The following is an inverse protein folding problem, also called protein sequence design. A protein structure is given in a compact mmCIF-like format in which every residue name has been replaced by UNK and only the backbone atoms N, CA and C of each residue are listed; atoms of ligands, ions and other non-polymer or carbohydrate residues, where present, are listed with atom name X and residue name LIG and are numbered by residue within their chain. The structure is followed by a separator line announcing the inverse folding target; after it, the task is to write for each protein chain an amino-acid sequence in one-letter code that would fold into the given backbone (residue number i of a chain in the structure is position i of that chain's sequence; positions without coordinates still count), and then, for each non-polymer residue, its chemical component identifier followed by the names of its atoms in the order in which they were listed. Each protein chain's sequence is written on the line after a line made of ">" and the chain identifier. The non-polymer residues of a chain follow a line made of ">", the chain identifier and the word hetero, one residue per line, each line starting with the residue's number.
data_IF_822262432920
#
_entry.id   IF_822262432920
#
_cell.length_a   1.000
_cell.length_b   1.000
_cell.length_c   1.000
_cell.angle_alpha   90.00
_cell.angle_beta   90.00
_cell.angle_gamma   90.00
#
_symmetry.space_group_name_H-M   'P 1'
#
loop_
_entity.id
_entity.type
_entity.pdbx_description
1 polymer ?
#
# COMPACT_ATOMS: atom_id res chain seq x y z
N UNK A 1 -14.70 -39.66 -18.30
CA UNK A 1 -16.11 -38.58 -19.37
C UNK A 1 -14.90 -37.35 -18.59
N UNK A 2 -15.15 -35.85 -19.64
CA UNK A 2 -14.73 -35.48 -19.04
C UNK A 2 -15.21 -34.64 -17.99
N UNK A 3 -14.04 -33.54 -17.20
CA UNK A 3 -14.53 -32.89 -16.17
C UNK A 3 -15.58 -31.81 -16.57
N UNK A 4 -16.56 -32.10 -15.46
CA UNK A 4 -17.68 -30.65 -15.56
C UNK A 4 -17.26 -29.78 -15.39
N UNK A 5 -16.90 -28.92 -16.28
CA UNK A 5 -16.14 -27.41 -15.81
C UNK A 5 -17.45 -26.15 -16.48
N UNK A 6 -17.51 -25.42 -16.24
CA UNK A 6 -17.91 -23.74 -16.68
C UNK A 6 -17.97 -23.43 -17.89
N UNK A 7 -16.57 -24.25 -18.81
CA UNK A 7 -16.96 -23.89 -20.21
C UNK A 7 -17.12 -25.26 -21.10
N UNK A 8 -17.41 -26.25 -20.49
CA UNK A 8 -18.71 -27.00 -21.26
C UNK A 8 -19.77 -27.43 -20.45
N UNK A 9 -19.97 -26.84 -19.59
CA UNK A 9 -21.58 -26.85 -18.81
C UNK A 9 -22.66 -25.93 -19.06
N UNK A 10 -23.86 -26.75 -19.80
CA UNK A 10 -25.07 -25.89 -19.41
C UNK A 10 -25.69 -26.38 -18.50
N UNK A 11 -26.30 -25.55 -17.88
CA UNK A 11 -27.05 -25.74 -16.91
C UNK A 11 -28.85 -26.15 -16.96
N UNK A 12 -29.39 -25.29 -17.91
CA UNK A 12 -30.59 -25.67 -18.86
C UNK A 12 -30.58 -27.39 -19.12
N UNK A 13 -30.03 -27.13 -20.11
CA UNK A 13 -29.57 -28.77 -20.94
C UNK A 13 -29.41 -29.60 -19.17
N UNK A 14 -28.78 -29.49 -18.67
CA UNK A 14 -27.98 -30.35 -17.61
C UNK A 14 -29.29 -30.74 -16.80
N UNK A 15 -30.58 -29.54 -16.69
CA UNK A 15 -31.22 -29.43 -15.43
C UNK A 15 -32.19 -30.40 -16.52
N UNK A 16 -32.57 -30.92 -17.40
CA UNK A 16 -33.01 -31.47 -18.30
C UNK A 16 -32.87 -32.54 -18.83
N UNK A 17 -31.70 -32.60 -18.61
CA UNK A 17 -31.68 -34.35 -18.88
C UNK A 17 -31.72 -35.00 -17.14
N UNK A 18 -31.34 -34.50 -16.47
CA UNK A 18 -31.21 -34.92 -14.66
C UNK A 18 -32.81 -35.13 -14.02
N UNK A 19 -33.88 -34.33 -14.76
CA UNK A 19 -35.43 -34.09 -14.53
C UNK A 19 -35.74 -35.69 -15.09
N UNK A 20 -35.16 -36.23 -15.92
CA UNK A 20 -35.90 -37.19 -16.44
C UNK A 20 -35.59 -38.50 -15.11
N UNK A 21 -34.51 -38.07 -14.35
CA UNK A 21 -34.51 -39.30 -13.04
C UNK A 21 -34.71 -38.69 -12.25
N UNK A 22 -34.65 -37.68 -11.82
CA UNK A 22 -35.07 -36.63 -10.01
C UNK A 22 -36.06 -35.67 -10.47
N UNK A 23 -36.85 -35.23 -9.32
CA UNK A 23 -37.62 -33.83 -9.34
C UNK A 23 -36.27 -32.90 -8.77
N UNK A 24 -36.74 -32.29 -9.89
CA UNK A 24 -35.55 -31.26 -9.76
C UNK A 24 -36.16 -29.55 -9.85
N UNK A 25 -37.65 -29.45 -9.92
CA UNK A 25 -38.48 -27.97 -10.10
C UNK A 25 -37.62 -26.98 -9.03
N UNK A 26 -37.62 -27.09 -7.46
CA UNK A 26 -36.84 -26.16 -6.67
C UNK A 26 -35.68 -25.55 -7.46
N UNK A 27 -34.73 -26.62 -7.87
CA UNK A 27 -33.13 -25.88 -8.40
C UNK A 27 -33.63 -24.87 -9.72
N UNK A 28 -34.20 -25.79 -10.62
CA UNK A 28 -34.64 -24.91 -11.85
C UNK A 28 -35.54 -23.23 -11.48
N UNK A 29 -36.49 -23.26 -10.64
CA UNK A 29 -36.78 -22.21 -9.76
C UNK A 29 -36.13 -21.53 -9.34
N UNK A 30 -34.86 -21.63 -8.74
CA UNK A 30 -33.38 -20.90 -8.23
C UNK A 30 -32.46 -20.65 -9.58
N UNK A 31 -32.34 -21.47 -10.72
CA UNK A 31 -31.51 -21.27 -11.57
C UNK A 31 -32.47 -19.79 -12.62
N UNK A 32 -33.47 -19.55 -12.47
CA UNK A 32 -34.52 -19.01 -13.29
C UNK A 32 -34.49 -17.67 -12.67
N UNK A 33 -34.77 -17.57 -10.92
CA UNK A 33 -34.95 -16.59 -10.10
C UNK A 33 -33.68 -15.98 -10.38
N UNK A 34 -32.22 -16.67 -10.05
CA UNK A 34 -31.24 -15.94 -10.85
C UNK A 34 -31.14 -15.06 -12.35
N UNK A 35 -31.49 -15.76 -12.94
CA UNK A 35 -31.69 -15.19 -14.58
C UNK A 35 -30.19 -15.78 -15.04
N UNK A 36 -29.72 -17.40 -14.77
CA UNK A 36 -28.75 -17.67 -15.09
C UNK A 36 -28.87 -18.34 -16.81
N UNK A 37 -29.95 -18.48 -17.04
CA UNK A 37 -29.81 -19.50 -18.22
C UNK A 37 -29.01 -20.40 -19.15
N UNK A 38 -28.65 -20.43 -19.86
CA UNK A 38 -27.16 -21.04 -20.59
C UNK A 38 -25.83 -20.85 -19.97
N UNK A 39 -25.84 -19.97 -18.76
CA UNK A 39 -24.38 -19.50 -18.10
C UNK A 39 -23.18 -18.46 -19.36
N UNK A 40 -22.69 -19.67 -19.82
CA UNK A 40 -21.59 -18.95 -20.61
C UNK A 40 -21.52 -19.66 -22.03
N UNK A 41 -22.24 -20.46 -22.30
CA UNK A 41 -22.76 -21.27 -23.19
C UNK A 41 -23.27 -20.47 -24.77
N UNK A 42 -24.00 -19.31 -24.14
CA UNK A 42 -24.65 -18.79 -25.29
C UNK A 42 -23.63 -17.17 -25.54
N UNK A 43 -22.80 -17.42 -25.48
CA UNK A 43 -21.54 -16.05 -25.37
C UNK A 43 -21.13 -15.92 -25.87
N UNK A 44 -20.92 -14.69 -27.11
CA UNK A 44 -19.43 -14.86 -27.70
C UNK A 44 -18.32 -15.37 -27.90
N UNK A 45 -17.51 -16.02 -28.32
CA UNK A 45 -16.03 -16.54 -28.61
C UNK A 45 -15.36 -15.04 -28.65
N UNK A 46 -14.11 -15.20 -28.05
CA UNK A 46 -13.19 -14.20 -28.49
C UNK A 46 -12.18 -14.75 -29.38
N UNK A 47 -12.12 -16.01 -29.55
CA UNK A 47 -11.50 -16.55 -30.98
C UNK A 47 -12.31 -17.88 -31.17
N UNK A 48 -12.92 -17.53 -32.21
CA UNK A 48 -13.96 -18.45 -32.76
C UNK A 48 -13.62 -19.70 -33.42
N UNK A 49 -11.83 -19.40 -34.09
CA UNK A 49 -11.04 -20.54 -33.98
C UNK A 49 -10.57 -21.58 -32.72
N UNK A 50 -11.24 -21.31 -31.59
CA UNK A 50 -10.72 -21.75 -30.72
C UNK A 50 -11.45 -23.44 -30.65
N UNK A 51 -11.09 -24.76 -30.60
CA UNK A 51 -11.79 -26.47 -30.66
C UNK A 51 -12.61 -26.05 -29.61
N UNK A 52 -12.62 -25.68 -28.52
CA UNK A 52 -13.24 -25.53 -27.37
C UNK A 52 -14.42 -24.55 -27.38
N UNK A 53 -14.25 -23.53 -28.24
CA UNK A 53 -15.44 -22.61 -28.15
C UNK A 53 -16.60 -23.64 -28.34
N UNK A 54 -17.60 -23.39 -27.75
CA UNK A 54 -18.96 -24.13 -27.99
C UNK A 54 -19.80 -23.66 -29.37
N UNK A 55 -20.54 -24.84 -29.59
CA UNK A 55 -21.51 -24.66 -30.70
C UNK A 55 -22.20 -23.47 -30.65
N UNK A 56 -23.24 -23.36 -29.58
CA UNK A 56 -24.15 -22.46 -29.26
C UNK A 56 -24.10 -21.10 -29.31
N UNK A 57 -21.96 -20.70 -29.59
CA UNK A 57 -21.58 -19.20 -29.43
C UNK A 57 -22.49 -18.69 -30.71
N UNK A 58 -22.84 -17.45 -30.66
CA UNK A 58 -23.17 -16.66 -31.68
C UNK A 58 -22.57 -16.58 -33.20
N UNK A 59 -21.13 -16.39 -32.41
CA UNK A 59 -20.66 -16.02 -33.76
C UNK A 59 -19.57 -17.17 -34.16
N UNK A 60 -19.77 -18.54 -34.08
CA UNK A 60 -18.67 -19.96 -33.92
C UNK A 60 -18.96 -20.27 -35.34
N UNK A 61 -20.68 -20.50 -35.90
CA UNK A 61 -20.65 -20.93 -36.97
C UNK A 61 -20.46 -19.42 -38.24
N UNK A 62 -19.94 -17.92 -37.65
CA UNK A 62 -19.37 -17.24 -38.90
C UNK A 62 -18.25 -17.00 -38.76
N UNK A 63 -17.29 -17.09 -37.75
CA UNK A 63 -16.03 -16.98 -37.21
C UNK A 63 -15.70 -15.81 -37.35
N UNK A 64 -16.64 -14.58 -37.42
CA UNK A 64 -16.46 -13.43 -36.87
C UNK A 64 -16.22 -13.08 -35.26
N UNK A 65 -15.17 -11.91 -35.72
CA UNK A 65 -14.76 -11.41 -34.60
C UNK A 65 -15.53 -10.71 -33.37
N UNK A 66 -16.21 -10.91 -32.42
CA UNK A 66 -17.24 -9.99 -31.48
C UNK A 66 -16.69 -8.44 -31.26
N UNK A 67 -17.90 -7.52 -31.40
CA UNK A 67 -17.59 -6.51 -31.31
C UNK A 67 -17.04 -5.84 -30.03
N UNK A 68 -16.39 -6.06 -29.46
CA UNK A 68 -16.04 -5.38 -28.33
C UNK A 68 -16.44 -4.28 -27.27
N UNK A 69 -16.19 -3.29 -27.75
CA UNK A 69 -17.18 -2.10 -27.53
C UNK A 69 -18.31 -2.09 -27.09
N UNK A 70 -19.29 -2.10 -28.41
CA UNK A 70 -20.50 -2.66 -28.13
C UNK A 70 -20.86 -3.97 -27.05
N UNK A 71 -19.93 -5.07 -27.29
CA UNK A 71 -20.30 -5.83 -25.89
C UNK A 71 -20.06 -5.20 -24.42
N UNK A 72 -19.03 -4.42 -24.05
CA UNK A 72 -18.75 -3.40 -22.78
C UNK A 72 -19.81 -3.24 -22.85
N UNK A 73 -20.53 -2.17 -23.45
CA UNK A 73 -21.29 -0.54 -23.17
C UNK A 73 -22.53 -1.56 -21.96
N UNK A 74 -22.66 -0.53 -20.64
CA UNK A 74 -23.03 -0.58 -20.22
C UNK A 74 -22.88 -1.83 -18.87
N UNK A 75 -21.63 -2.27 -19.08
CA UNK A 75 -21.23 -3.24 -18.14
C UNK A 75 -21.10 -4.95 -18.36
N UNK A 76 -20.90 -5.47 -17.60
CA UNK A 76 -21.03 -7.40 -17.66
C UNK A 76 -21.43 -7.76 -16.63
N UNK A 77 -21.92 -8.75 -17.18
CA UNK A 77 -22.41 -10.21 -16.01
C UNK A 77 -21.82 -11.33 -15.56
N UNK A 78 -21.42 -11.81 -14.68
CA UNK A 78 -21.69 -13.35 -14.54
C UNK A 78 -22.37 -14.58 -14.73
N UNK A 79 -22.36 -15.08 -14.34
CA UNK A 79 -23.38 -16.01 -14.43
C UNK A 79 -24.79 -16.14 -14.26
N UNK A 80 -25.15 -15.13 -13.65
CA UNK A 80 -26.44 -14.70 -13.13
C UNK A 80 -26.54 -13.13 -13.23
N UNK A 81 -27.32 -12.99 -14.37
CA UNK A 81 -27.54 -11.57 -14.97
C UNK A 81 -28.26 -10.96 -13.54
N UNK A 82 -29.02 -11.27 -12.95
CA UNK A 82 -29.72 -10.61 -12.30
C UNK A 82 -28.38 -10.15 -10.90
N UNK A 83 -27.68 -10.99 -10.15
CA UNK A 83 -27.22 -10.88 -9.03
C UNK A 83 -25.62 -9.92 -9.25
N UNK A 84 -24.92 -11.02 -10.44
CA UNK A 84 -23.92 -10.74 -10.28
C UNK A 84 -23.54 -9.79 -12.20
N UNK A 85 -24.13 -8.39 -11.38
CA UNK A 85 -23.86 -7.40 -12.69
C UNK A 85 -22.51 -6.27 -11.90
N UNK A 86 -21.48 -6.60 -13.48
CA UNK A 86 -20.48 -5.65 -12.92
C UNK A 86 -20.64 -4.14 -13.49
N UNK A 87 -20.19 -3.61 -13.03
CA UNK A 87 -21.04 -2.03 -14.02
C UNK A 87 -19.50 -1.73 -14.48
N UNK A 88 -19.93 -0.95 -16.01
CA UNK A 88 -18.78 -0.53 -16.94
C UNK A 88 -17.52 0.19 -16.11
N UNK A 89 -17.81 0.74 -15.06
CA UNK A 89 -16.69 1.81 -14.44
C UNK A 89 -15.79 0.99 -13.68
N UNK A 90 -16.07 -0.11 -13.11
CA UNK A 90 -15.46 -1.12 -12.04
C UNK A 90 -14.16 -1.95 -13.33
N UNK A 91 -14.79 -2.11 -14.65
CA UNK A 91 -13.68 -3.06 -15.47
C UNK A 91 -13.41 -1.89 -16.07
N UNK A 92 -13.53 -1.03 -17.05
CA UNK A 92 -13.13 -0.11 -17.44
C UNK A 92 -12.59 1.46 -17.17
N UNK A 93 -11.66 1.51 -17.46
CA UNK A 93 -10.54 2.84 -17.45
C UNK A 93 -10.76 3.59 -18.51
N UNK A 94 -10.62 5.40 -18.56
CA UNK A 94 -10.35 5.90 -19.72
C UNK A 94 -11.19 5.62 -20.50
N UNK A 95 -12.48 5.60 -20.77
CA UNK A 95 -13.80 5.78 -21.45
C UNK A 95 -13.85 6.89 -22.40
N UNK A 96 -14.27 6.92 -23.64
CA UNK A 96 -14.39 7.90 -24.41
C UNK A 96 -15.88 7.45 -25.28
N UNK A 97 -16.79 7.91 -25.32
CA UNK A 97 -18.21 7.87 -25.86
C UNK A 97 -18.35 8.74 -26.66
N UNK A 98 -19.44 8.56 -27.40
CA UNK A 98 -19.98 9.60 -28.81
C UNK A 98 -21.17 10.52 -27.91
N UNK A 99 -21.68 11.74 -28.37
CA UNK A 99 -22.88 12.43 -27.87
C UNK A 99 -24.32 11.87 -27.79
N UNK A 100 -24.29 10.34 -27.94
CA UNK A 100 -25.11 9.45 -27.59
C UNK A 100 -25.03 8.68 -26.52
N UNK A 101 -24.07 8.49 -25.95
CA UNK A 101 -23.35 7.85 -25.05
C UNK A 101 -22.82 6.41 -25.19
N UNK A 102 -22.86 6.29 -26.68
CA UNK A 102 -22.00 4.75 -26.69
C UNK A 102 -20.85 5.16 -26.39
N UNK A 103 -20.31 4.29 -25.81
CA UNK A 103 -18.94 3.57 -25.60
C UNK A 103 -17.73 3.46 -27.33
N UNK A 104 -16.38 3.77 -27.15
CA UNK A 104 -16.18 3.88 -28.39
C UNK A 104 -14.70 3.49 -28.36
N UNK A 105 -14.26 3.66 -27.06
CA UNK A 105 -12.96 3.41 -26.80
C UNK A 105 -12.82 3.17 -25.23
N UNK A 106 -11.74 2.78 -24.50
CA UNK A 106 -11.27 2.53 -23.22
C UNK A 106 -10.22 2.20 -23.57
N UNK A 107 -9.09 2.67 -22.68
CA UNK A 107 -7.50 3.11 -22.29
C UNK A 107 -7.37 1.92 -21.65
N UNK A 108 -8.05 1.46 -20.32
CA UNK A 108 -7.28 0.83 -19.60
C UNK A 108 -8.70 -0.55 -18.89
N UNK A 109 -8.28 -1.88 -18.84
CA UNK A 109 -9.12 -3.13 -18.34
C UNK A 109 -8.97 -3.07 -16.65
N UNK A 110 -9.14 -3.72 -15.88
CA UNK A 110 -9.03 -3.63 -14.45
C UNK A 110 -9.98 -5.03 -14.65
N UNK A 111 -9.37 -6.26 -13.70
CA UNK A 111 -10.01 -7.15 -13.10
C UNK A 111 -9.34 -7.19 -11.87
N UNK A 112 -10.23 -7.96 -10.87
CA UNK A 112 -10.62 -7.98 -9.61
C UNK A 112 -10.58 -9.74 -9.42
N UNK A 113 -9.49 -10.16 -8.73
CA UNK A 113 -9.61 -11.51 -8.14
C UNK A 113 -10.00 -11.15 -6.54
N UNK A 114 -11.22 -11.30 -6.28
CA UNK A 114 -11.35 -11.65 -4.82
C UNK A 114 -11.31 -13.06 -4.29
N UNK A 115 -10.52 -12.32 -3.08
CA UNK A 115 -9.81 -13.59 -1.56
C UNK A 115 -10.81 -13.46 -0.73
N UNK A 116 -10.12 -14.15 0.02
CA UNK A 116 -11.30 -14.64 1.60
C UNK A 116 -10.32 -13.95 2.41
N UNK A 117 -10.68 -13.44 3.39
CA UNK A 117 -9.93 -12.53 4.01
C UNK A 117 -8.70 -13.63 5.21
N UNK A 118 -8.01 -12.93 5.86
CA UNK A 118 -7.03 -14.93 6.88
C UNK A 118 -8.19 -15.30 8.03
N UNK A 119 -9.28 -14.71 8.31
CA UNK A 119 -10.05 -14.81 9.40
C UNK A 119 -11.28 -16.01 8.60
N UNK A 120 -11.55 -15.29 7.67
CA UNK A 120 -13.14 -16.42 6.76
C UNK A 120 -11.96 -17.67 5.78
N UNK A 121 -10.77 -17.24 5.78
CA UNK A 121 -9.84 -18.61 5.05
C UNK A 121 -9.86 -19.77 6.65
N UNK A 122 -9.38 -18.84 7.39
CA UNK A 122 -9.10 -19.95 9.29
C UNK A 122 -10.23 -20.72 9.26
N UNK A 123 -11.74 -20.12 9.25
CA UNK A 123 -13.15 -20.34 9.32
C UNK A 123 -13.49 -21.46 8.93
N UNK A 124 -12.94 -21.21 7.38
CA UNK A 124 -13.72 -22.11 6.38
C UNK A 124 -13.19 -23.56 6.27
N UNK A 125 -11.83 -23.60 6.65
CA UNK A 125 -10.89 -24.52 6.69
C UNK A 125 -10.98 -25.19 7.96
N UNK A 126 -10.72 -25.14 9.28
CA UNK A 126 -10.56 -24.75 10.62
C UNK A 126 -11.40 -26.49 10.40
N UNK A 127 -12.58 -27.11 10.17
CA UNK A 127 -12.89 -28.65 10.36
C UNK A 127 -12.90 -29.28 9.21
N UNK A 128 -11.96 -28.90 8.05
CA UNK A 128 -11.55 -29.76 7.10
C UNK A 128 -10.12 -31.04 7.37
N UNK A 129 -10.61 -32.12 7.13
CA UNK A 129 -9.49 -33.13 7.36
C UNK A 129 -8.06 -32.76 6.71
N UNK A 130 -8.00 -32.47 5.30
CA UNK A 130 -6.61 -32.42 4.63
C UNK A 130 -5.84 -31.60 5.51
N UNK A 131 -6.18 -30.82 6.37
CA UNK A 131 -5.54 -29.61 7.49
C UNK A 131 -5.46 -30.13 8.87
N UNK A 132 -5.82 -31.32 9.29
CA UNK A 132 -5.81 -31.74 10.48
C UNK A 132 -4.53 -32.34 11.58
N UNK A 133 -3.45 -32.75 9.85
CA UNK A 133 -2.46 -32.92 10.58
C UNK A 133 -1.06 -31.14 10.81
N UNK A 134 -2.06 -30.55 10.58
CA UNK A 134 -1.43 -29.14 10.55
C UNK A 134 -1.78 -28.26 11.95
N UNK A 135 -1.17 -28.02 12.65
CA UNK A 135 -1.89 -26.69 13.89
C UNK A 135 -2.11 -25.68 13.23
N UNK A 136 -3.50 -25.53 12.62
CA UNK A 136 -3.84 -24.52 11.89
C UNK A 136 -4.09 -23.38 12.59
N UNK A 137 -3.75 -22.16 12.08
CA UNK A 137 -4.09 -20.79 13.19
C UNK A 137 -4.08 -20.08 11.53
N UNK A 138 -4.42 -18.55 12.62
CA UNK A 138 -4.69 -17.56 10.94
C UNK A 138 -3.69 -16.67 11.15
N UNK A 139 -2.44 -17.44 11.18
CA UNK A 139 -1.21 -16.92 11.10
C UNK A 139 -0.72 -17.36 9.73
N UNK A 140 -0.63 -18.96 10.11
CA UNK A 140 -0.60 -19.67 8.85
C UNK A 140 -1.48 -19.27 7.46
N UNK A 141 -2.54 -19.02 7.58
CA UNK A 141 -3.87 -18.73 7.13
C UNK A 141 -3.23 -17.12 5.78
N UNK A 142 -2.51 -16.06 6.65
CA UNK A 142 -2.05 -15.10 6.11
C UNK A 142 -1.15 -15.40 5.59
N UNK A 143 -0.32 -16.31 6.28
CA UNK A 143 1.37 -16.71 5.73
C UNK A 143 0.87 -16.97 4.25
N UNK A 144 -0.09 -18.26 4.14
CA UNK A 144 -0.51 -18.55 2.74
C UNK A 144 -1.26 -17.65 1.74
N UNK A 145 -1.83 -16.86 2.24
CA UNK A 145 -2.09 -15.74 1.54
C UNK A 145 -1.27 -14.83 0.81
N UNK A 146 -0.54 -14.51 1.67
CA UNK A 146 0.69 -13.44 1.09
C UNK A 146 1.71 -14.53 0.20
N UNK A 147 1.65 -15.17 0.40
CA UNK A 147 2.49 -16.61 -0.41
C UNK A 147 2.29 -16.26 -1.98
N UNK A 148 0.75 -16.64 -1.58
CA UNK A 148 -0.03 -17.01 -3.25
C UNK A 148 -0.39 -15.48 -4.03
N UNK A 149 -0.43 -14.75 -2.80
CA UNK A 149 -0.40 -13.06 -3.76
C UNK A 149 1.27 -12.59 -4.33
N UNK A 150 1.83 -12.92 -3.59
CA UNK A 150 3.12 -12.25 -4.47
C UNK A 150 3.73 -13.03 -5.20
N UNK A 151 3.33 -14.75 -5.10
CA UNK A 151 3.76 -15.70 -6.56
C UNK A 151 2.64 -15.01 -7.58
N UNK A 152 1.72 -14.55 -7.50
CA UNK A 152 0.51 -14.37 -8.72
C UNK A 152 0.90 -12.74 -9.10
N UNK A 153 1.62 -11.98 -8.38
CA UNK A 153 2.23 -10.29 -9.22
C UNK A 153 3.19 -11.10 -9.76
N UNK A 154 4.50 -12.08 -9.27
CA UNK A 154 5.28 -12.47 -10.10
C UNK A 154 4.60 -13.07 -11.60
N UNK A 155 3.92 -13.95 -11.56
CA UNK A 155 3.73 -14.65 -12.69
C UNK A 155 3.11 -13.46 -13.72
N UNK A 156 2.36 -12.84 -13.13
CA UNK A 156 1.86 -11.56 -13.98
C UNK A 156 2.84 -11.08 -14.48
N UNK A 157 3.54 -10.51 -14.05
CA UNK A 157 4.46 -9.53 -14.23
C UNK A 157 5.15 -10.41 -15.56
N UNK A 158 5.37 -11.77 -15.42
CA UNK A 158 6.21 -12.72 -16.31
C UNK A 158 5.29 -13.06 -17.43
N UNK A 159 4.32 -12.93 -17.18
CA UNK A 159 3.31 -13.43 -18.42
C UNK A 159 3.32 -12.52 -19.42
N UNK A 160 4.19 -11.22 -19.75
CA UNK A 160 3.81 -9.94 -20.54
C UNK A 160 5.15 -10.55 -21.24
N UNK A 161 5.32 -10.72 -22.63
CA UNK A 161 6.38 -10.12 -23.95
C UNK A 161 7.45 -9.15 -23.56
N UNK A 162 8.14 -8.35 -23.67
CA UNK A 162 8.82 -7.63 -23.61
C UNK A 162 8.71 -6.25 -24.64
N UNK A 163 8.42 -7.60 -25.65
CA UNK A 163 8.03 -6.93 -27.01
C UNK A 163 6.48 -6.64 -27.57
N UNK A 164 5.44 -6.49 -26.69
CA UNK A 164 4.00 -6.58 -26.72
C UNK A 164 4.04 -4.47 -25.92
N UNK A 165 3.06 -4.26 -26.99
CA UNK A 165 2.62 -2.71 -26.71
C UNK A 165 1.90 -2.51 -26.07
N UNK A 166 1.03 -3.93 -25.21
CA UNK A 166 0.37 -4.09 -23.80
C UNK A 166 1.33 -3.97 -22.63
N UNK A 167 0.73 -3.11 -21.58
CA UNK A 167 1.31 -3.47 -20.10
C UNK A 167 0.48 -3.75 -18.93
N UNK A 168 0.56 -4.97 -18.44
CA UNK A 168 -0.50 -5.49 -17.01
C UNK A 168 0.22 -4.90 -16.11
N UNK A 169 -0.61 -4.60 -14.90
CA UNK A 169 0.06 -4.10 -13.67
C UNK A 169 -0.66 -4.87 -12.72
N UNK A 170 -0.18 -5.98 -12.24
CA UNK A 170 -0.81 -6.85 -10.61
C UNK A 170 -0.35 -5.66 -9.06
N UNK A 171 -1.53 -5.89 -8.77
CA UNK A 171 -1.83 -5.00 -7.44
C UNK A 171 -2.72 -5.93 -6.11
N UNK A 172 -1.78 -6.32 -4.95
CA UNK A 172 -2.10 -7.14 -4.00
C UNK A 172 -1.93 -6.39 -2.83
N UNK A 173 -3.11 -6.70 -1.52
CA UNK A 173 -2.90 -6.19 -0.34
C UNK A 173 -1.46 -6.47 0.16
N UNK A 174 -0.27 -7.46 0.30
CA UNK A 174 0.50 -7.55 0.36
C UNK A 174 1.92 -6.82 -0.22
N UNK A 175 0.84 -6.36 -1.48
CA UNK A 175 2.09 -5.16 -1.92
C UNK A 175 2.39 -4.14 -1.32
N UNK A 176 0.65 -3.96 -0.91
CA UNK A 176 0.80 -2.20 -0.55
C UNK A 176 1.59 -2.12 0.66
N UNK A 177 1.30 -3.44 1.51
CA UNK A 177 2.21 -3.55 3.14
C UNK A 177 3.59 -3.46 2.93
N UNK A 178 3.65 -4.31 1.84
CA UNK A 178 5.38 -4.59 1.87
C UNK A 178 5.86 -2.65 1.60
N UNK A 179 5.14 -2.02 0.28
CA UNK A 179 5.14 -0.54 0.31
C UNK A 179 5.55 -0.02 1.36
N UNK A 180 4.27 0.29 2.24
CA UNK A 180 4.04 0.94 3.89
C UNK A 180 5.65 0.51 4.49
N UNK A 181 5.90 -0.93 4.37
CA UNK A 181 7.24 -1.67 5.19
C UNK A 181 8.43 -0.85 4.34
N UNK A 182 8.89 -0.61 3.27
CA UNK A 182 9.92 0.03 2.91
C UNK A 182 9.99 1.46 2.86
N UNK A 183 8.75 2.04 2.89
CA UNK A 183 8.71 3.28 3.96
C UNK A 183 8.91 3.68 4.95
N UNK A 184 8.70 2.80 6.24
CA UNK A 184 9.22 2.34 7.42
C UNK A 184 10.40 2.15 7.90
N UNK A 185 11.13 1.79 6.66
CA UNK A 185 12.52 1.19 6.64
C UNK A 185 13.47 2.20 6.54
N UNK A 186 14.46 2.33 7.92
CA UNK A 186 15.60 3.54 8.03
C UNK A 186 16.90 3.10 7.43
N UNK A 187 16.89 3.90 6.52
CA UNK A 187 18.04 3.31 5.50
C UNK A 187 19.63 4.08 6.47
N UNK A 188 19.86 3.26 7.07
CA UNK A 188 21.47 2.78 7.57
C UNK A 188 22.47 3.78 6.56
N UNK A 189 21.86 3.86 5.29
CA UNK A 189 23.44 4.56 4.62
C UNK A 189 22.93 6.14 4.48
N UNK A 190 21.58 6.36 5.02
CA UNK A 190 21.06 7.82 5.17
C UNK A 190 21.49 8.54 5.92
N UNK A 191 21.28 7.85 7.10
CA UNK A 191 22.30 8.02 8.36
C UNK A 191 23.28 8.13 8.68
N UNK A 192 24.21 7.22 7.87
CA UNK A 192 25.94 6.93 7.81
C UNK A 192 26.45 8.19 6.82
N UNK A 193 26.04 8.25 5.72
CA UNK A 193 26.05 10.11 5.02
C UNK A 193 26.05 11.04 5.65
N UNK A 194 24.60 11.34 6.74
CA UNK A 194 25.07 12.11 7.24
C UNK A 194 26.21 12.46 8.38
N UNK A 195 26.50 10.92 8.90
CA UNK A 195 27.84 11.37 9.99
C UNK A 195 28.86 11.72 8.91
N UNK A 196 29.26 10.96 7.93
CA UNK A 196 30.35 11.19 6.73
C UNK A 196 30.58 12.23 5.93
N UNK A 197 29.27 13.29 5.97
CA UNK A 197 29.42 14.34 5.41
C UNK A 197 30.02 15.35 7.34
N UNK A 198 29.57 14.73 8.03
CA UNK A 198 30.55 15.53 9.52
C UNK A 198 31.82 15.24 8.94
N UNK A 199 32.34 13.95 8.76
CA UNK A 199 33.85 13.84 8.10
C UNK A 199 34.45 14.35 7.01
N UNK A 200 34.06 14.76 6.24
CA UNK A 200 34.38 15.98 4.95
C UNK A 200 34.92 17.01 6.10
N UNK A 201 33.99 17.63 6.72
CA UNK A 201 34.14 18.84 7.42
C UNK A 201 35.60 18.50 8.42
N UNK A 202 36.26 17.94 8.34
CA UNK A 202 37.31 17.76 9.39
C UNK A 202 38.25 18.18 8.87
N UNK A 203 38.37 18.71 7.11
CA UNK A 203 39.64 19.29 6.07
C UNK A 203 39.35 20.70 6.92
N UNK A 204 38.27 21.81 6.97
CA UNK A 204 38.76 22.71 7.65
C UNK A 204 38.55 22.92 9.07
N UNK A 205 38.30 22.13 9.86
CA UNK A 205 37.80 22.08 11.57
C UNK A 205 38.76 21.74 12.17
N UNK A 206 39.92 22.01 12.20
CA UNK A 206 41.30 21.91 12.95
C UNK A 206 41.22 23.53 13.85
N UNK A 207 40.33 23.96 13.99
CA UNK A 207 40.31 25.55 15.23
C UNK A 207 39.20 24.95 16.45
N UNK A 208 39.30 25.81 17.13
CA UNK A 208 38.61 25.37 18.48
C UNK A 208 36.82 25.16 18.19
N UNK A 209 36.40 25.52 17.08
CA UNK A 209 35.29 26.46 17.12
C UNK A 209 34.37 25.13 16.44
N UNK A 210 35.58 23.76 15.57
CA UNK A 210 34.79 22.93 15.17
C UNK A 210 34.50 21.68 16.27
N UNK A 211 35.28 21.34 17.14
CA UNK A 211 35.29 20.31 18.02
C UNK A 211 33.79 20.51 19.22
N UNK A 212 33.63 22.20 18.98
CA UNK A 212 32.45 22.48 19.79
C UNK A 212 31.02 22.26 18.85
N UNK A 213 30.98 22.49 18.00
CA UNK A 213 30.10 21.99 16.52
C UNK A 213 29.84 20.56 16.77
N UNK A 214 30.86 19.94 16.43
CA UNK A 214 30.63 18.42 16.32
C UNK A 214 30.24 17.66 17.54
N UNK A 215 30.78 18.25 18.99
CA UNK A 215 30.08 17.56 20.39
C UNK A 215 28.83 18.12 19.85
N UNK A 216 28.33 19.18 19.72
CA UNK A 216 27.29 19.93 19.70
C UNK A 216 26.33 18.51 18.94
N UNK A 217 26.23 18.63 17.48
CA UNK A 217 25.62 18.15 16.96
C UNK A 217 25.47 16.07 17.67
N UNK A 218 26.65 15.77 17.89
CA UNK A 218 26.50 14.38 18.59
C UNK A 218 25.37 14.28 20.17
N UNK A 219 25.29 15.94 20.99
CA UNK A 219 24.52 15.83 21.34
C UNK A 219 22.98 15.76 21.23
N UNK A 220 22.55 16.40 20.36
CA UNK A 220 21.53 16.45 19.70
C UNK A 220 20.86 15.37 19.18
N UNK A 221 21.59 14.91 18.60
CA UNK A 221 21.44 12.83 17.74
C UNK A 221 21.41 12.26 19.10
N UNK A 222 22.22 12.18 20.60
CA UNK A 222 21.41 11.53 21.46
C UNK A 222 20.51 12.29 22.02
N UNK A 223 20.01 13.77 22.31
CA UNK A 223 18.93 14.11 22.50
C UNK A 223 17.42 13.61 22.09
N UNK A 224 17.79 13.06 20.55
CA UNK A 224 16.88 12.81 19.95
C UNK A 224 16.37 11.47 19.81
N UNK A 225 17.65 10.86 20.55
CA UNK A 225 17.54 9.52 20.92
C UNK A 225 17.13 8.65 22.31
N UNK A 226 17.07 9.43 22.87
CA UNK A 226 17.02 9.74 24.44
C UNK A 226 15.52 9.88 24.06
N UNK A 227 14.85 10.83 23.78
CA UNK A 227 13.37 11.34 23.62
C UNK A 227 12.33 10.43 22.78
N UNK A 228 12.67 9.47 21.70
CA UNK A 228 12.36 8.95 20.53
C UNK A 228 11.99 7.08 21.90
N UNK A 229 13.56 7.32 22.76
CA UNK A 229 13.00 5.64 23.44
C UNK A 229 12.49 6.19 24.72
N UNK A 230 12.60 7.17 24.91
CA UNK A 230 11.06 7.90 26.22
C UNK A 230 9.82 7.57 25.65
N UNK A 231 9.75 8.15 24.23
CA UNK A 231 8.05 7.65 23.90
C UNK A 231 7.74 6.31 23.65
N UNK A 232 8.67 5.25 23.50
CA UNK A 232 8.42 4.52 22.91
C UNK A 232 8.22 3.87 24.48
N UNK A 233 8.80 4.10 25.86
CA UNK A 233 8.54 3.14 26.68
C UNK A 233 7.07 3.95 27.14
N UNK A 234 6.85 4.87 26.85
CA UNK A 234 5.16 5.17 27.43
C UNK A 234 4.44 4.49 26.01
N UNK A 235 4.63 3.65 24.89
CA UNK A 235 3.89 3.57 24.38
C UNK A 235 3.39 3.63 23.30
N UNK A 236 4.25 4.76 22.80
CA UNK A 236 3.49 5.54 21.67
C UNK A 236 4.46 4.93 20.15
N UNK A 237 3.40 4.37 19.62
CA UNK A 237 3.90 3.40 18.04
C UNK A 237 4.73 4.49 17.27
N UNK A 238 5.40 3.94 16.80
CA UNK A 238 6.31 4.36 15.57
C UNK A 238 5.44 4.51 14.22
N UNK A 239 5.71 5.23 13.64
CA UNK A 239 5.13 5.61 12.35
C UNK A 239 6.47 5.95 11.31
N UNK A 240 6.41 5.60 10.09
CA UNK A 240 6.84 5.47 9.11
C UNK A 240 7.71 7.20 8.74
N UNK A 241 6.92 8.48 9.04
CA UNK A 241 7.06 9.58 9.12
C UNK A 241 8.43 9.81 10.71
N UNK A 242 7.88 9.18 11.22
CA UNK A 242 8.20 9.51 12.63
C UNK A 242 9.97 8.89 12.57
N UNK A 243 9.78 7.53 11.88
CA UNK A 243 11.21 7.43 11.77
C UNK A 243 11.69 8.15 10.97
N UNK A 244 11.79 8.71 9.57
CA UNK A 244 11.69 9.26 8.62
C UNK A 244 12.03 10.85 8.23
N UNK A 245 11.48 11.40 9.03
CA UNK A 245 11.54 12.83 9.05
C UNK A 245 11.84 13.42 10.22
N UNK A 246 11.28 12.64 11.37
CA UNK A 246 11.54 13.50 12.85
C UNK A 246 13.07 13.83 13.46
N UNK A 247 13.82 12.56 12.59
CA UNK A 247 15.19 12.64 13.35
C UNK A 247 16.41 14.03 12.81
N UNK A 248 15.47 14.92 11.09
CA UNK A 248 16.41 15.06 10.34
C UNK A 248 15.59 16.56 11.29
N UNK A 249 14.25 16.72 10.90
CA UNK A 249 13.62 17.80 11.40
C UNK A 249 14.17 18.19 13.03
N UNK A 250 14.15 17.34 13.90
CA UNK A 250 15.12 17.67 15.05
C UNK A 250 16.57 18.26 15.72
N UNK A 251 17.24 17.46 14.64
CA UNK A 251 18.65 17.93 14.56
C UNK A 251 18.65 19.33 13.60
N UNK A 252 17.80 19.10 12.90
CA UNK A 252 17.26 21.12 12.03
C UNK A 252 16.90 22.12 13.21
N UNK A 253 16.04 21.87 13.71
CA UNK A 253 15.73 22.33 14.95
C UNK A 253 16.97 22.91 15.99
N UNK A 254 17.68 21.86 16.87
CA UNK A 254 18.29 21.55 17.76
C UNK A 254 19.87 22.09 17.50
N UNK A 255 20.19 22.16 16.32
CA UNK A 255 21.44 22.64 16.02
C UNK A 255 21.40 24.47 15.46
N UNK A 256 20.61 24.91 15.21
CA UNK A 256 20.31 26.27 15.27
C UNK A 256 20.76 26.94 16.62
N UNK A 257 20.01 26.23 17.40
CA UNK A 257 19.95 26.98 18.89
C UNK A 257 21.84 26.80 19.34
N UNK A 258 22.49 25.90 18.67
CA UNK A 258 23.22 25.22 19.08
C UNK A 258 24.67 26.20 18.52
N UNK A 259 24.43 26.39 16.84
CA UNK A 259 25.14 27.28 16.35
C UNK A 259 25.21 29.07 17.05
N UNK A 260 23.73 29.26 17.17
CA UNK A 260 23.97 30.46 17.79
C UNK A 260 24.64 30.61 19.14
N UNK A 261 24.71 29.44 19.98
CA UNK A 261 25.25 30.03 21.43
C UNK A 261 26.79 29.80 20.96
N UNK A 262 27.03 28.94 20.15
CA UNK A 262 28.61 28.67 19.82
C UNK A 262 29.04 29.95 19.06
N UNK A 263 28.33 30.58 18.35
CA UNK A 263 28.71 31.84 17.65
C UNK A 263 28.88 33.22 18.75
N UNK A 264 27.65 33.23 19.64
CA UNK A 264 27.75 34.46 20.62
C UNK A 264 28.61 34.35 21.44
N UNK A 265 29.74 32.77 21.86
CA UNK A 265 30.78 32.31 22.80
C UNK A 265 31.63 32.84 22.36
N UNK A 266 32.03 32.42 20.87
CA UNK A 266 32.95 32.92 20.01
C UNK A 266 33.37 34.12 19.80
N UNK A 267 32.25 35.05 20.25
CA UNK A 267 32.24 36.62 19.54
C UNK A 267 32.46 37.14 20.83
N UNK A 268 32.09 36.67 21.88
CA UNK A 268 32.34 37.22 23.47
C UNK A 268 33.67 36.86 23.96
N UNK A 269 34.59 36.12 23.31
CA UNK A 269 35.84 35.21 23.25
C UNK A 269 36.97 36.48 23.87
N UNK A 270 36.72 37.93 23.17
CA UNK A 270 38.01 39.32 22.67
C UNK A 270 37.70 39.50 24.52
N UNK A 271 36.94 39.99 25.21
CA UNK A 271 36.42 41.04 26.20
C UNK A 271 36.33 40.88 27.36
N UNK A 272 36.28 39.88 27.72
CA UNK A 272 35.66 39.27 29.20
C UNK A 272 36.56 38.27 29.70
N UNK A 273 36.96 38.24 31.49
CA UNK A 273 37.87 36.78 31.59
C UNK A 273 36.88 35.59 31.65
N UNK A 274 38.01 34.79 31.29
CA UNK A 274 37.23 32.97 31.11
C UNK A 274 36.51 32.25 32.06
N UNK A 275 36.34 33.06 33.40
CA UNK A 275 35.44 32.46 34.32
C UNK A 275 33.95 33.15 34.07
N UNK A 276 33.97 34.38 33.38
CA UNK A 276 32.26 34.99 33.20
C UNK A 276 32.04 34.70 32.30
N UNK A 277 32.87 34.34 31.05
CA UNK A 277 32.57 34.11 29.62
C UNK A 277 31.44 33.66 29.35
N UNK A 278 31.02 32.24 29.83
CA UNK A 278 30.13 31.31 29.80
C UNK A 278 28.99 32.15 30.46
N UNK A 279 28.64 32.94 31.33
CA UNK A 279 28.09 33.04 31.98
C UNK A 279 27.11 34.23 31.02
N UNK A 280 27.89 35.15 30.75
CA UNK A 280 27.63 36.32 29.88
C UNK A 280 27.04 36.03 28.52
N UNK A 281 27.53 34.83 27.74
CA UNK A 281 26.98 34.12 26.48
C UNK A 281 25.77 33.77 26.78
N UNK A 282 25.46 32.73 28.09
CA UNK A 282 23.93 32.58 28.56
C UNK A 282 23.25 33.58 28.94
N UNK A 283 23.72 34.59 29.25
CA UNK A 283 22.97 36.10 29.52
C UNK A 283 22.41 36.61 28.25
N UNK A 284 22.94 36.75 27.38
CA UNK A 284 22.86 37.43 26.28
C UNK A 284 21.86 36.28 25.41
N UNK A 285 22.14 35.13 25.11
CA UNK A 285 22.03 34.06 24.09
C UNK A 285 20.92 33.23 24.94
N UNK A 286 21.02 32.78 25.62
CA UNK A 286 20.08 31.86 26.77
C UNK A 286 18.49 31.63 26.61
N UNK A 287 18.76 33.15 26.68
CA UNK A 287 16.76 33.62 26.87
C UNK A 287 16.38 33.29 25.28
N UNK A 288 16.75 34.25 24.30
CA UNK A 288 16.34 33.40 23.08
C UNK A 288 16.10 32.29 22.81
N UNK A 289 17.37 31.10 23.41
CA UNK A 289 16.85 30.16 23.01
C UNK A 289 15.61 29.45 23.88
N UNK A 290 15.78 29.63 25.43
CA UNK A 290 14.17 29.51 26.05
C UNK A 290 13.56 29.59 25.12
N UNK A 291 13.01 31.00 24.52
CA UNK A 291 12.19 31.27 24.06
C UNK A 291 11.65 30.34 22.41
N UNK A 292 12.22 30.01 21.61
CA UNK A 292 12.20 29.15 20.80
C UNK A 292 11.86 27.82 21.02
N UNK A 293 12.62 27.23 22.02
CA UNK A 293 12.33 26.02 22.90
C UNK A 293 10.87 25.83 23.26
N UNK A 294 10.58 27.05 23.72
CA UNK A 294 8.94 26.80 24.33
C UNK A 294 8.01 27.44 23.02
N UNK A 295 8.30 28.26 22.14
CA UNK A 295 7.38 28.53 20.77
C UNK A 295 7.04 27.04 20.17
N UNK A 296 8.15 26.31 19.84
CA UNK A 296 8.93 24.85 19.56
C UNK A 296 7.35 24.13 20.73
N UNK A 297 7.57 23.89 21.51
CA UNK A 297 7.25 22.92 22.49
C UNK A 297 5.65 23.10 22.66
N UNK A 298 4.81 24.14 22.36
CA UNK A 298 3.80 24.77 22.34
C UNK A 298 3.44 24.39 20.81
N UNK A 299 4.12 24.55 19.66
CA UNK A 299 2.99 24.76 18.70
C UNK A 299 3.04 22.86 18.31
N UNK A 300 4.06 22.15 18.85
CA UNK A 300 4.51 20.74 18.43
C UNK A 300 2.97 20.09 19.37
N UNK A 301 2.73 20.71 20.68
CA UNK A 301 1.79 20.17 21.57
C UNK A 301 0.18 20.57 21.02
N UNK A 302 0.16 21.71 20.16
CA UNK A 302 -1.55 21.90 19.39
C UNK A 302 -1.24 21.75 18.10
N UNK A 303 -0.20 20.78 17.67
CA UNK A 303 -0.04 19.87 16.62
C UNK A 303 -0.66 18.45 17.03
N UNK A 304 -0.37 17.83 18.12
CA UNK A 304 -0.77 16.58 18.90
C UNK A 304 -3.08 16.76 18.69
N UNK A 305 -3.07 17.83 18.89
CA UNK A 305 -4.95 18.14 19.01
C UNK A 305 -5.37 17.43 17.26
N UNK A 306 -4.40 17.31 17.09
CA UNK A 306 -5.34 16.94 15.40
C UNK A 306 -5.52 15.43 15.88
N UNK A 307 -7.07 15.22 15.02
CA UNK A 307 -7.26 13.81 15.28
C UNK A 307 -6.47 12.76 14.37
N UNK A 308 -5.97 13.08 13.55
CA UNK A 308 -5.22 11.69 12.95
C UNK A 308 -4.17 11.31 13.59
N UNK A 309 -3.98 10.28 14.11
CA UNK A 309 -3.41 8.97 15.37
C UNK A 309 -2.01 9.39 14.88
N UNK A 310 -1.41 9.08 13.22
CA UNK A 310 -0.26 9.42 13.08
C UNK A 310 0.54 10.82 13.18
N UNK A 311 -0.48 11.77 12.96
CA UNK A 311 0.41 12.61 13.24
C UNK A 311 0.04 13.33 14.68
N UNK A 312 -0.51 12.98 15.39
CA UNK A 312 -0.63 12.93 16.69
C UNK A 312 0.17 12.65 17.39
N UNK A 313 0.73 10.76 17.31
CA UNK A 313 1.85 10.57 17.58
C UNK A 313 3.32 11.22 17.32
N UNK A 314 3.18 11.76 15.51
CA UNK A 314 4.41 12.64 15.43
C UNK A 314 4.89 13.86 16.54
N UNK A 315 3.75 14.39 16.40
CA UNK A 315 3.54 15.62 17.26
C UNK A 315 3.89 14.86 18.65
N UNK A 316 3.65 14.48 19.34
CA UNK A 316 3.52 13.74 20.69
C UNK A 316 5.21 13.78 20.74
N UNK A 317 6.30 12.81 19.85
CA UNK A 317 7.58 12.52 19.69
C UNK A 317 7.80 13.54 19.61
N UNK A 318 7.93 14.65 18.62
CA UNK A 318 8.64 15.72 18.43
C UNK A 318 8.65 17.07 19.53
N UNK A 319 7.72 16.66 20.50
CA UNK A 319 7.46 17.60 21.82
C UNK A 319 8.54 17.53 22.86
#
# INVERSE_FOLDING_TARGET
>A
MPDIQWMNLDPVKLMEELSQFTSLEGFKEMLDKAQVGHAYMNRPCLDPSDPDCPLSAPNKEQGESPDIAGRLQGGCHGFSRKFMHWQEELILGGRVKNSQEILLSAEALQTMFLLMSPKQLYEHFKDDYEIHDINWNEEKATAILESWQRKFVEVVHQSIPDNSSQSIHAFSTTTLNDIMKSFSDVSVIRVAAGLCLCDHAKVGLCQVPGAVGLAGVLLVALSVAAGLGLCSLLGLSFNAATTQVLPFLALGIGVDDMFLLAHSFTEAGSNIPFKERTGDCLRRTGTSVALTSINNMIAFFMAALVPIPALRAFSLQSF
#
